data_IF_702722181179
#
_entry.id   IF_702722181179
#
_cell.length_a   1.000
_cell.length_b   1.000
_cell.length_c   1.000
_cell.angle_alpha   90.00
_cell.angle_beta   90.00
_cell.angle_gamma   90.00
#
_symmetry.space_group_name_H-M   'P 1'
#
loop_
_entity.id
_entity.type
_entity.pdbx_description
1 polymer ?
#
# COMPACT_ATOMS: atom_id res chain seq x y z
N UNK A 1 -30.63 41.16 -0.04
CA UNK A 1 -29.14 40.12 -0.27
C UNK A 1 -28.38 39.57 1.07
N UNK A 2 -28.49 38.32 0.68
CA UNK A 2 -28.01 37.60 2.12
C UNK A 2 -26.27 37.69 1.97
N UNK A 3 -25.74 38.15 2.94
CA UNK A 3 -24.16 38.19 3.37
C UNK A 3 -23.74 37.05 3.28
N UNK A 4 -22.82 37.09 2.57
CA UNK A 4 -21.61 36.28 2.22
C UNK A 4 -20.91 36.30 3.26
N UNK A 5 -20.88 34.90 4.06
CA UNK A 5 -20.36 34.32 5.08
C UNK A 5 -18.71 33.65 4.64
N UNK A 6 -17.41 33.71 4.25
CA UNK A 6 -16.82 33.12 4.74
C UNK A 6 -16.31 32.16 5.25
N UNK A 7 -16.14 31.11 5.64
CA UNK A 7 -15.81 29.92 6.77
C UNK A 7 -14.57 30.02 6.45
N UNK A 8 -13.61 30.08 7.53
CA UNK A 8 -12.07 29.80 7.60
C UNK A 8 -11.99 28.43 7.55
N UNK A 9 -11.52 27.42 6.45
CA UNK A 9 -11.54 26.42 5.97
C UNK A 9 -10.43 26.67 6.75
N UNK A 10 -9.65 24.99 7.89
CA UNK A 10 -8.77 25.00 8.07
C UNK A 10 -7.76 24.17 7.16
N UNK A 11 -6.60 24.99 6.45
CA UNK A 11 -5.94 24.47 5.57
C UNK A 11 -4.30 24.45 5.73
N UNK A 12 -3.29 23.51 6.23
CA UNK A 12 -1.77 23.64 6.71
C UNK A 12 -1.31 23.71 4.88
N UNK A 13 -0.49 24.77 4.84
CA UNK A 13 0.62 25.04 3.48
C UNK A 13 -0.40 24.96 2.22
N UNK A 14 -1.62 25.63 2.49
CA UNK A 14 -2.86 25.65 1.52
C UNK A 14 -3.42 24.06 0.61
N UNK A 15 -2.89 23.25 1.62
CA UNK A 15 -3.81 21.73 1.52
C UNK A 15 -4.98 22.14 2.71
N UNK A 16 -6.14 22.19 1.94
CA UNK A 16 -7.37 21.79 2.77
C UNK A 16 -7.54 20.44 2.60
N UNK A 17 -8.70 20.03 3.67
CA UNK A 17 -9.50 18.55 3.78
C UNK A 17 -10.06 18.03 2.26
N UNK A 18 -10.93 18.93 2.14
CA UNK A 18 -11.55 19.21 0.67
C UNK A 18 -10.86 19.16 -0.67
N UNK A 19 -9.50 19.83 -0.81
CA UNK A 19 -8.47 19.06 -1.96
C UNK A 19 -7.67 18.44 -1.65
N UNK A 20 -7.72 17.67 0.04
CA UNK A 20 -6.96 16.70 -0.19
C UNK A 20 -7.80 15.45 -0.73
N UNK A 21 -9.29 15.77 -0.17
CA UNK A 21 -10.35 14.48 -0.70
C UNK A 21 -10.11 14.01 -2.17
N UNK A 22 -10.40 15.18 -2.71
CA UNK A 22 -9.77 14.76 -4.53
C UNK A 22 -8.98 14.23 -5.21
N UNK A 23 -8.16 13.86 -4.32
CA UNK A 23 -6.53 13.28 -4.89
C UNK A 23 -6.39 11.57 -4.30
N UNK A 24 -7.45 11.57 -3.31
CA UNK A 24 -8.47 10.42 -2.98
C UNK A 24 -8.06 8.90 -3.88
N UNK A 25 -8.27 9.06 -5.06
CA UNK A 25 -8.73 7.94 -6.51
C UNK A 25 -7.08 7.93 -6.65
N UNK A 26 -6.52 8.99 -7.45
CA UNK A 26 -4.84 9.25 -7.75
C UNK A 26 -4.02 8.35 -6.60
N UNK A 27 -4.63 8.88 -5.40
CA UNK A 27 -3.13 8.09 -4.35
C UNK A 27 -3.72 6.95 -4.11
N UNK A 28 -4.80 6.28 -4.36
CA UNK A 28 -5.09 4.66 -4.55
C UNK A 28 -3.81 3.85 -5.64
N UNK A 29 -4.36 4.60 -6.92
CA UNK A 29 -3.50 3.80 -8.22
C UNK A 29 -2.20 4.05 -8.13
N UNK A 30 -1.59 5.17 -7.17
CA UNK A 30 0.08 5.13 -6.76
C UNK A 30 0.43 4.00 -6.11
N UNK A 31 -0.42 4.22 -5.33
CA UNK A 31 -0.08 3.36 -3.54
C UNK A 31 -0.36 1.71 -4.20
N UNK A 32 -0.71 1.27 -5.47
CA UNK A 32 -1.27 0.45 -5.45
C UNK A 32 0.19 -0.31 -6.60
N UNK A 33 0.52 0.62 -7.76
CA UNK A 33 1.46 0.63 -8.67
C UNK A 33 2.71 0.52 -8.02
N UNK A 34 3.41 1.35 -6.74
CA UNK A 34 4.19 1.39 -5.61
C UNK A 34 4.20 0.38 -4.71
N UNK A 35 3.04 0.21 -4.34
CA UNK A 35 2.86 -1.20 -3.72
C UNK A 35 3.61 -2.82 -4.45
N UNK A 36 3.32 -2.84 -5.61
CA UNK A 36 3.50 -4.25 -6.52
C UNK A 36 5.17 -3.70 -6.94
N UNK A 37 5.27 -2.81 -7.53
CA UNK A 37 6.71 -2.29 -7.37
C UNK A 37 7.55 -2.82 -6.85
N UNK A 38 7.46 -2.39 -5.63
CA UNK A 38 8.23 -3.00 -4.31
C UNK A 38 8.14 -4.39 -4.17
N UNK A 39 6.94 -4.81 -4.22
CA UNK A 39 6.70 -6.17 -3.95
C UNK A 39 7.62 -6.99 -5.33
N UNK A 40 7.75 -6.50 -6.38
CA UNK A 40 8.70 -7.23 -7.34
C UNK A 40 9.82 -7.15 -6.92
N UNK A 41 10.85 -5.96 -6.60
CA UNK A 41 12.06 -6.04 -6.34
C UNK A 41 12.15 -6.81 -4.64
N UNK A 42 11.52 -6.90 -3.89
CA UNK A 42 11.56 -7.48 -2.30
C UNK A 42 11.10 -9.10 -2.70
N UNK A 43 10.88 -9.52 -3.67
CA UNK A 43 10.11 -10.85 -3.87
C UNK A 43 10.82 -11.84 -3.48
N UNK A 44 12.23 -11.71 -3.54
CA UNK A 44 13.65 -12.64 -2.77
C UNK A 44 13.77 -12.75 -1.34
N UNK A 45 13.36 -11.40 -0.83
CA UNK A 45 14.05 -11.04 0.25
C UNK A 45 12.90 -12.16 1.51
N UNK A 46 13.46 -13.09 2.15
CA UNK A 46 12.82 -13.95 3.22
C UNK A 46 11.61 -13.49 3.99
N UNK A 47 12.14 -12.47 4.88
CA UNK A 47 11.69 -11.48 5.69
C UNK A 47 10.04 -10.93 4.87
N UNK A 48 10.25 -10.38 4.09
CA UNK A 48 9.48 -9.83 3.03
C UNK A 48 8.73 -10.74 2.83
N UNK A 49 8.96 -11.89 2.23
CA UNK A 49 8.02 -13.14 1.96
C UNK A 49 7.22 -14.12 2.92
N UNK A 50 7.35 -13.64 3.86
CA UNK A 50 7.04 -14.46 5.16
C UNK A 50 5.57 -13.07 5.77
N UNK A 51 6.08 -12.17 6.18
CA UNK A 51 5.66 -10.75 6.27
C UNK A 51 4.47 -10.34 5.37
N UNK A 52 4.80 -10.20 4.27
CA UNK A 52 3.65 -9.96 3.47
C UNK A 52 2.87 -10.48 2.40
N UNK A 53 3.87 -11.10 1.64
CA UNK A 53 3.69 -11.75 0.21
C UNK A 53 3.09 -13.14 0.67
N UNK A 54 3.13 -13.89 1.54
CA UNK A 54 2.15 -15.31 2.29
C UNK A 54 0.90 -14.81 2.46
N UNK A 55 1.18 -13.58 3.27
CA UNK A 55 -0.25 -12.99 3.61
C UNK A 55 -1.56 -12.50 2.43
N UNK A 56 -0.59 -12.10 1.19
CA UNK A 56 -1.71 -12.15 0.30
C UNK A 56 -2.35 -13.01 -0.12
N UNK A 57 -4.16 -12.83 -0.24
CA UNK A 57 -5.19 -13.76 -0.67
C UNK A 57 -5.08 -13.97 -2.21
N UNK A 58 -5.54 -15.48 -2.05
CA UNK A 58 -5.02 -16.05 -3.36
C UNK A 58 -4.16 -16.70 -3.66
N UNK A 59 -2.79 -15.57 -3.30
CA UNK A 59 -1.24 -15.87 -3.92
C UNK A 59 -0.37 -16.25 -3.25
N UNK A 60 -0.66 -15.77 -2.09
CA UNK A 60 0.09 -16.31 -0.99
C UNK A 60 1.16 -17.40 -0.99
N UNK A 61 0.48 -18.64 -1.23
CA UNK A 61 0.81 -19.82 -1.51
C UNK A 61 1.92 -20.29 -2.21
N UNK A 62 2.11 -19.03 -3.26
CA UNK A 62 3.47 -19.33 -3.87
C UNK A 62 4.85 -19.28 -3.23
N UNK A 63 4.72 -18.29 -2.49
CA UNK A 63 5.86 -17.81 -1.58
C UNK A 63 5.93 -19.27 -0.57
N UNK A 64 5.34 -19.93 -0.36
CA UNK A 64 5.53 -21.02 0.62
C UNK A 64 6.73 -22.08 0.56
N UNK A 65 7.90 -22.67 1.38
CA UNK A 65 8.63 -23.29 0.96
C UNK A 65 7.69 -24.87 1.57
N UNK A 66 7.60 -25.78 0.45
CA UNK A 66 6.67 -27.13 0.46
C UNK A 66 8.02 -28.09 0.43
N UNK A 67 9.46 -27.96 0.76
CA UNK A 67 10.12 -28.89 0.67
C UNK A 67 10.49 -29.48 1.93
N UNK A 68 10.42 -30.94 2.34
CA UNK A 68 10.57 -31.76 3.43
C UNK A 68 11.82 -31.18 4.18
N UNK A 69 11.50 -31.59 5.36
CA UNK A 69 12.65 -30.88 6.12
C UNK A 69 13.90 -32.01 6.31
N UNK A 70 13.71 -32.91 5.59
CA UNK A 70 14.81 -34.72 5.68
C UNK A 70 15.55 -34.04 4.36
N UNK A 71 15.06 -32.79 3.69
CA UNK A 71 15.62 -32.67 2.29
C UNK A 71 16.51 -31.85 2.16
N UNK A 72 16.19 -30.37 3.30
CA UNK A 72 17.44 -29.68 4.07
C UNK A 72 18.12 -29.79 4.20
N UNK A 73 19.85 -29.45 3.57
CA UNK A 73 20.86 -29.55 4.00
C UNK A 73 21.59 -28.98 5.49
N UNK A 74 20.80 -27.93 5.87
CA UNK A 74 20.26 -27.15 7.00
C UNK A 74 19.17 -27.12 7.64
#
# INVERSE_FOLDING_TARGET
MPAFTRRSQIAFAGLSAERLSKWGPSLVFWGVGAGSFVSLLLSEVPIFQKDVLRKVPVVGQYWVDTTPDSDKPF
#
